data_IF_918271934863
#
_entry.id   IF_918271934863
#
_cell.length_a   1.000
_cell.length_b   1.000
_cell.length_c   1.000
_cell.angle_alpha   90.00
_cell.angle_beta   90.00
_cell.angle_gamma   90.00
#
_symmetry.space_group_name_H-M   'P 1'
#
loop_
_entity.id
_entity.type
_entity.pdbx_description
1 polymer ?
#
# COMPACT_ATOMS: atom_id res chain seq x y z
N UNK A 1 22.51 0.33 -15.63
CA UNK A 1 21.46 -0.72 -16.14
C UNK A 1 21.20 0.06 -17.64
N UNK A 2 20.48 -0.54 -19.06
CA UNK A 2 20.44 -0.63 -19.85
C UNK A 2 19.10 0.80 -19.81
N UNK A 3 19.08 1.88 -20.53
CA UNK A 3 18.00 2.43 -20.52
C UNK A 3 16.73 1.88 -21.04
N UNK A 4 16.71 1.00 -21.90
CA UNK A 4 15.56 0.00 -21.93
C UNK A 4 15.16 -0.82 -21.11
N UNK A 5 15.63 -1.75 -20.42
CA UNK A 5 15.61 -2.04 -19.02
C UNK A 5 14.54 -0.89 -17.67
N UNK A 6 15.14 -0.07 -17.61
CA UNK A 6 14.99 0.97 -16.72
C UNK A 6 13.42 1.60 -16.69
N UNK A 7 13.33 1.70 -18.27
CA UNK A 7 11.84 2.32 -18.83
C UNK A 7 10.82 1.26 -18.40
N UNK A 8 11.22 -0.36 -19.65
CA UNK A 8 10.69 -1.45 -18.94
C UNK A 8 10.00 -1.54 -17.65
N UNK A 9 10.71 -1.53 -16.32
CA UNK A 9 10.74 -1.62 -15.04
C UNK A 9 9.97 -0.58 -14.18
N UNK A 10 10.25 0.84 -14.79
CA UNK A 10 9.22 2.27 -14.56
C UNK A 10 7.53 1.52 -15.03
N UNK A 11 7.47 1.32 -16.35
CA UNK A 11 6.16 1.14 -16.63
C UNK A 11 5.40 0.09 -16.08
N UNK A 12 6.37 -1.26 -15.30
CA UNK A 12 5.57 -1.99 -14.25
C UNK A 12 5.21 -1.50 -13.17
N UNK A 13 6.19 -0.70 -12.89
CA UNK A 13 5.88 0.13 -11.19
C UNK A 13 4.34 0.83 -11.81
N UNK A 14 3.96 1.64 -12.81
CA UNK A 14 2.50 2.37 -12.61
C UNK A 14 1.77 0.93 -12.85
N UNK A 15 1.53 0.04 -13.71
CA UNK A 15 1.14 -1.06 -13.84
C UNK A 15 0.72 -1.69 -12.59
N UNK A 16 1.34 -1.99 -11.58
CA UNK A 16 1.36 -2.25 -10.27
C UNK A 16 0.93 -1.13 -9.57
N UNK A 17 1.10 -0.28 -9.61
CA UNK A 17 -0.37 0.72 -9.11
C UNK A 17 -1.16 1.29 -9.50
N UNK A 18 -1.49 1.03 -11.04
CA UNK A 18 -2.69 0.61 -11.46
C UNK A 18 -4.12 -0.39 -10.75
N UNK A 19 -2.77 -1.68 -10.70
CA UNK A 19 -3.87 -2.85 -10.26
C UNK A 19 -3.73 -2.72 -8.82
N UNK A 20 -2.90 -2.36 -7.75
CA UNK A 20 -3.36 -2.27 -6.76
C UNK A 20 -4.68 -1.11 -6.25
N UNK A 21 -4.42 -0.24 -6.88
CA UNK A 21 -5.47 1.13 -6.56
C UNK A 21 -7.11 0.21 -7.28
N UNK A 22 -6.96 -0.58 -8.62
CA UNK A 22 -8.26 -1.08 -8.49
C UNK A 22 -8.72 -2.07 -7.61
N UNK A 23 -7.57 -2.96 -7.35
CA UNK A 23 -8.35 -3.73 -6.63
C UNK A 23 -8.57 -3.28 -5.01
N UNK A 24 -8.05 -2.10 -4.68
CA UNK A 24 -8.52 -1.47 -3.33
C UNK A 24 -9.81 -0.90 -3.56
N UNK A 25 -10.31 -0.29 -4.83
CA UNK A 25 -11.32 0.34 -5.11
C UNK A 25 -12.46 -0.70 -5.22
N UNK A 26 -12.31 -1.76 -5.42
CA UNK A 26 -12.92 -3.24 -5.82
C UNK A 26 -13.68 -4.69 -4.92
N UNK A 27 -12.44 -4.71 -4.24
CA UNK A 27 -12.16 -5.32 -3.19
C UNK A 27 -13.63 -5.44 -1.55
N UNK A 28 -13.49 -4.74 -1.12
CA UNK A 28 -14.46 -3.86 -0.55
C UNK A 28 -15.86 -4.39 -0.99
N UNK A 29 -16.17 -4.16 -1.84
CA UNK A 29 -17.45 -4.60 -2.26
C UNK A 29 -17.90 -6.15 -2.71
N UNK A 30 -17.02 -7.09 -2.70
CA UNK A 30 -16.52 -8.62 -2.40
C UNK A 30 -16.40 -9.32 -0.73
N UNK A 31 -16.55 -8.39 0.06
CA UNK A 31 -16.63 -8.60 1.73
C UNK A 31 -17.87 -8.80 1.69
N UNK A 32 -18.23 -10.16 2.28
CA UNK A 32 -19.65 -11.09 2.93
C UNK A 32 -20.19 -10.04 3.86
N UNK A 33 -19.33 -9.13 4.63
CA UNK A 33 -20.02 -8.10 5.83
C UNK A 33 -20.49 -6.82 4.91
N UNK A 34 -20.43 -6.39 2.98
CA UNK A 34 -20.73 -5.53 2.69
C UNK A 34 -22.02 -5.83 1.72
N UNK A 35 -22.90 -6.87 1.67
CA UNK A 35 -23.60 -7.57 1.14
C UNK A 35 -24.84 -6.85 0.58
N UNK A 36 -25.02 -6.41 2.38
CA UNK A 36 -26.50 -5.50 1.59
C UNK A 36 -25.72 -3.60 2.23
N UNK A 37 -24.51 -3.58 2.23
CA UNK A 37 -24.24 -2.00 2.72
C UNK A 37 -24.41 -1.15 1.32
N UNK A 38 -24.63 0.15 1.32
CA UNK A 38 -24.86 1.09 0.40
C UNK A 38 -23.06 1.35 0.42
N UNK A 39 -23.02 1.94 -1.16
CA UNK A 39 -21.42 2.54 -1.18
C UNK A 39 -21.18 3.48 0.03
N UNK A 40 -21.84 4.41 0.09
CA UNK A 40 -21.66 5.34 1.25
C UNK A 40 -21.37 4.54 2.53
N UNK A 41 -21.74 3.68 3.00
CA UNK A 41 -21.84 3.17 3.98
C UNK A 41 -20.30 1.63 3.80
N UNK A 42 -19.68 1.37 2.90
CA UNK A 42 -18.84 0.81 2.59
C UNK A 42 -17.21 1.61 2.83
N UNK A 43 -17.41 2.82 2.15
CA UNK A 43 -16.10 3.74 1.83
C UNK A 43 -16.14 4.78 3.43
N UNK A 44 -17.41 5.38 3.96
CA UNK A 44 -17.53 6.09 4.85
C UNK A 44 -17.84 6.00 6.37
N UNK A 45 -18.08 4.70 6.68
CA UNK A 45 -18.92 4.48 7.99
C UNK A 45 -17.82 3.20 8.43
N UNK A 46 -17.12 2.57 7.25
CA UNK A 46 -15.61 1.55 7.63
C UNK A 46 -14.47 2.32 8.10
N UNK A 47 -14.21 2.37 9.57
CA UNK A 47 -13.00 2.92 9.81
C UNK A 47 -12.22 1.90 10.04
N UNK A 48 -12.24 0.81 9.51
CA UNK A 48 -10.87 -0.51 8.74
C UNK A 48 -10.80 0.25 7.63
N UNK A 49 -11.49 0.34 7.05
CA UNK A 49 -10.79 0.67 5.64
C UNK A 49 -10.76 1.76 5.30
N UNK A 50 -11.10 3.30 5.75
CA UNK A 50 -10.19 4.17 6.14
C UNK A 50 -9.28 4.20 6.75
N UNK A 51 -8.96 3.49 7.41
CA UNK A 51 -7.24 3.11 8.05
C UNK A 51 -6.47 2.43 6.80
N UNK A 52 -6.73 1.72 6.54
CA UNK A 52 -6.07 0.69 5.39
C UNK A 52 -5.85 1.59 4.12
N UNK A 53 -6.78 2.43 3.78
CA UNK A 53 -6.18 3.67 3.05
C UNK A 53 -5.71 4.70 2.99
N UNK A 54 -5.10 4.97 4.70
CA UNK A 54 -4.70 5.82 4.86
C UNK A 54 -3.78 5.35 5.18
N UNK A 55 -3.00 3.87 5.20
CA UNK A 55 -1.89 3.08 4.86
C UNK A 55 -1.53 3.12 3.78
N UNK A 56 -2.46 2.88 2.71
CA UNK A 56 -1.53 2.90 1.34
C UNK A 56 -1.22 4.06 0.46
N UNK A 57 -1.18 5.28 1.36
CA UNK A 57 -0.42 6.61 1.03
C UNK A 57 0.83 5.97 1.11
N UNK A 58 1.76 5.66 2.10
CA UNK A 58 2.84 5.43 2.00
C UNK A 58 3.60 4.46 0.85
N UNK A 59 2.58 3.68 0.37
CA UNK A 59 2.77 2.38 -0.51
C UNK A 59 2.80 3.05 -1.60
N UNK A 60 2.09 4.10 -2.07
CA UNK A 60 1.95 4.80 -3.39
C UNK A 60 3.27 5.45 -3.19
N UNK A 61 3.08 6.23 -2.78
CA UNK A 61 4.52 7.23 -2.08
C UNK A 61 5.86 6.46 -2.70
N UNK A 62 5.82 5.47 -1.98
CA UNK A 62 6.92 4.12 -2.20
C UNK A 62 7.08 3.70 -3.98
N UNK A 63 6.15 3.67 -4.38
CA UNK A 63 6.20 3.37 -5.43
C UNK A 63 6.67 4.93 -7.00
N UNK A 64 6.02 5.75 -6.27
CA UNK A 64 7.10 6.94 -6.90
C UNK A 64 8.15 7.24 -6.61
N UNK A 65 8.60 7.12 -5.48
CA UNK A 65 9.88 7.35 -5.39
C UNK A 65 11.01 6.06 -5.71
N UNK A 66 10.26 5.37 -6.08
CA UNK A 66 10.97 3.25 -6.60
C UNK A 66 11.19 4.02 -8.23
N UNK A 67 9.94 4.61 -8.99
CA UNK A 67 9.83 4.95 -10.43
C UNK A 67 10.91 6.07 -10.35
N UNK A 68 10.85 7.48 -9.70
CA UNK A 68 12.36 8.43 -9.83
C UNK A 68 13.56 7.54 -9.60
N UNK A 69 13.83 6.70 -8.39
CA UNK A 69 14.88 6.28 -8.36
C UNK A 69 15.63 5.57 -9.67
N UNK A 70 14.68 4.78 -10.22
CA UNK A 70 14.71 3.93 -11.17
C UNK A 70 14.91 4.81 -12.66
N UNK A 71 14.60 6.18 -12.89
CA UNK A 71 15.07 7.29 -13.75
C UNK A 71 16.61 7.67 -13.84
N UNK A 72 16.33 7.97 -11.65
CA UNK A 72 18.33 8.32 -11.82
C UNK A 72 19.12 7.13 -12.27
N UNK A 73 18.82 5.95 -11.87
CA UNK A 73 19.58 4.62 -12.31
C UNK A 73 20.17 4.85 -13.73
N UNK A 74 18.74 4.95 -15.09
CA UNK A 74 18.73 5.07 -15.93
C UNK A 74 19.57 5.98 -16.66
N UNK A 75 19.92 7.34 -16.28
CA UNK A 75 20.53 8.43 -16.40
C UNK A 75 22.20 8.37 -15.91
N UNK A 76 22.10 7.32 -14.82
CA UNK A 76 23.77 7.04 -14.57
C UNK A 76 24.31 7.84 -13.18
N UNK A 77 22.83 8.64 -12.71
CA UNK A 77 23.00 9.33 -11.64
C UNK A 77 22.47 8.67 -10.18
N UNK A 78 22.75 7.21 -9.69
CA UNK A 78 22.67 6.32 -8.91
C UNK A 78 22.92 6.98 -7.59
N UNK A 79 24.24 7.44 -7.37
CA UNK A 79 24.88 8.08 -6.06
C UNK A 79 24.49 9.79 -5.93
N UNK A 80 23.67 10.28 -6.92
CA UNK A 80 23.14 11.51 -7.04
C UNK A 80 22.16 11.64 -5.58
N UNK A 81 22.30 12.94 -5.04
CA UNK A 81 22.01 13.40 -3.61
C UNK A 81 20.17 13.22 -3.54
N UNK A 82 19.64 13.07 -5.03
CA UNK A 82 18.23 13.11 -5.35
C UNK A 82 17.94 11.77 -5.18
N UNK A 83 19.10 10.65 -5.81
CA UNK A 83 18.87 9.24 -5.77
C UNK A 83 18.56 8.86 -3.94
N UNK A 84 19.63 9.11 -3.54
CA UNK A 84 19.92 8.88 -2.05
C UNK A 84 18.79 9.32 -1.20
N UNK A 85 17.77 10.84 -1.47
CA UNK A 85 16.65 11.31 -1.09
C UNK A 85 15.91 9.91 -1.38
N UNK A 86 15.76 9.81 -2.41
CA UNK A 86 14.55 9.02 -3.24
C UNK A 86 14.37 7.44 -2.26
N UNK A 87 15.64 6.82 -1.99
CA UNK A 87 15.84 5.55 -1.45
C UNK A 87 15.52 6.08 -0.02
N UNK A 88 15.47 6.97 0.30
CA UNK A 88 15.44 7.48 2.13
C UNK A 88 14.07 7.34 2.20
N UNK A 89 13.23 8.03 1.49
CA UNK A 89 11.75 8.21 1.59
C UNK A 89 11.16 6.74 1.20
N UNK A 90 11.51 5.61 0.30
CA UNK A 90 11.27 4.75 0.45
C UNK A 90 11.17 4.14 1.53
N UNK A 91 12.33 3.73 2.13
CA UNK A 91 12.59 3.52 3.65
C UNK A 91 11.47 3.96 4.62
N UNK A 92 11.85 5.14 4.72
CA UNK A 92 10.24 5.91 5.40
C UNK A 92 9.02 5.28 5.33
N UNK A 93 8.75 5.20 3.84
CA UNK A 93 7.48 4.45 3.85
C UNK A 93 7.08 2.91 4.09
N UNK A 94 8.11 2.45 4.18
CA UNK A 94 8.53 1.21 4.44
C UNK A 94 7.93 0.70 5.95
N UNK A 95 8.97 1.43 6.92
CA UNK A 95 8.59 1.90 8.19
C UNK A 95 7.54 1.69 8.80
N UNK A 96 6.44 2.95 8.24
CA UNK A 96 5.40 3.47 8.10
C UNK A 96 4.51 2.09 7.66
N UNK A 97 4.56 1.78 6.60
CA UNK A 97 3.49 0.53 6.23
C UNK A 97 3.55 -0.56 7.69
N UNK A 98 5.12 -1.23 8.02
CA UNK A 98 5.27 -1.78 9.30
C UNK A 98 4.52 -1.13 10.32
N UNK A 99 4.93 0.22 10.70
CA UNK A 99 3.88 0.48 11.57
C UNK A 99 2.32 0.57 11.85
N UNK A 100 1.93 0.67 10.66
CA UNK A 100 0.26 0.11 10.36
C UNK A 100 0.09 -0.91 10.63
N UNK A 101 0.77 -2.17 9.88
CA UNK A 101 0.46 -3.66 10.17
C UNK A 101 0.34 -3.92 11.20
N UNK A 102 1.38 -3.37 12.19
CA UNK A 102 1.67 -3.86 13.63
C UNK A 102 0.78 -3.23 14.39
N UNK A 103 -0.04 -1.78 13.81
CA UNK A 103 -1.09 -1.14 14.96
C UNK A 103 -2.32 -1.90 14.32
N UNK A 104 -2.44 -2.20 13.13
CA UNK A 104 -4.03 -3.28 12.94
C UNK A 104 -3.76 -4.56 13.78
N UNK A 105 -2.67 -5.30 13.16
CA UNK A 105 -2.70 -6.69 14.36
C UNK A 105 -2.71 -6.39 15.91
N UNK A 106 -2.61 -4.88 16.70
CA UNK A 106 -2.32 -4.93 18.20
C UNK A 106 -4.11 -4.59 18.26
N UNK A 107 -4.39 -3.51 17.39
CA UNK A 107 -5.91 -3.47 17.50
C UNK A 107 -7.05 -4.33 17.90
N UNK A 108 -6.69 -5.60 16.11
CA UNK A 108 -7.64 -6.83 16.20
C UNK A 108 -7.51 -7.70 17.88
N UNK A 109 -5.88 -7.64 18.27
CA UNK A 109 -5.54 -8.81 19.08
C UNK A 109 -5.80 -8.43 20.69
N UNK A 110 -5.89 -7.02 20.66
CA UNK A 110 -6.52 -6.14 22.04
C UNK A 110 -7.76 -6.02 22.44
N UNK A 111 -8.66 -5.22 21.15
CA UNK A 111 -10.38 -4.93 20.94
C UNK A 111 -10.87 -5.71 20.30
N UNK A 112 -10.60 -6.65 19.54
CA UNK A 112 -11.43 -7.74 18.97
C UNK A 112 -11.47 -8.97 19.78
N UNK A 113 -10.60 -9.24 20.12
CA UNK A 113 -10.67 -10.69 21.18
C UNK A 113 -12.16 -10.76 22.20
N UNK A 114 -12.41 -11.43 21.13
CA UNK A 114 -13.78 -12.43 21.78
C UNK A 114 -15.23 -12.35 20.78
N UNK A 115 -15.28 -11.46 19.47
CA UNK A 115 -15.88 -11.33 18.66
C UNK A 115 -15.89 -12.61 17.92
N UNK A 116 -16.98 -13.29 17.09
CA UNK A 116 -16.74 -14.32 16.61
C UNK A 116 -15.88 -13.87 15.18
N UNK A 117 -16.11 -13.28 14.91
CA UNK A 117 -15.58 -12.63 13.10
C UNK A 117 -13.73 -12.16 13.78
N UNK A 118 -12.94 -12.56 13.99
CA UNK A 118 -11.55 -12.42 13.91
C UNK A 118 -10.92 -12.87 12.82
N UNK A 119 -11.79 -13.33 11.53
CA UNK A 119 -11.13 -14.68 11.15
C UNK A 119 -10.33 -13.38 9.38
N UNK A 120 -11.00 -12.50 8.99
CA UNK A 120 -10.90 -11.86 8.38
C UNK A 120 -9.57 -10.71 8.46
N UNK A 121 -9.54 -10.02 8.83
CA UNK A 121 -8.18 -9.65 9.40
C UNK A 121 -7.22 -10.32 9.54
N UNK A 122 -6.92 -11.52 10.82
CA UNK A 122 -6.10 -12.13 10.79
C UNK A 122 -5.36 -13.05 9.99
N UNK A 123 -6.30 -13.40 9.27
CA UNK A 123 -6.14 -14.93 7.80
C UNK A 123 -5.16 -14.43 6.44
N UNK A 124 -5.47 -13.35 6.88
CA UNK A 124 -4.33 -12.27 5.30
C UNK A 124 -3.15 -12.38 5.85
N UNK A 125 -2.95 -12.44 7.01
CA UNK A 125 -1.13 -12.24 7.29
C UNK A 125 -1.10 -10.47 8.08
N UNK A 126 -2.58 -9.72 8.85
CA UNK A 126 -1.99 -8.48 8.77
C UNK A 126 -2.66 -8.43 10.25
#
# INVERSE_FOLDING_TARGET
MKRSSTIFLQIVIVLIGIGVLALMLWEPHLEGRNVNATPFEIYFKDPFLAYAYTASIAFFVALYQAFKLLGYIGANQVFSLRAVKALRTIKYCALTLIAFIVGAEAFFFTVQRGKEDIAGGVMIGL
#
